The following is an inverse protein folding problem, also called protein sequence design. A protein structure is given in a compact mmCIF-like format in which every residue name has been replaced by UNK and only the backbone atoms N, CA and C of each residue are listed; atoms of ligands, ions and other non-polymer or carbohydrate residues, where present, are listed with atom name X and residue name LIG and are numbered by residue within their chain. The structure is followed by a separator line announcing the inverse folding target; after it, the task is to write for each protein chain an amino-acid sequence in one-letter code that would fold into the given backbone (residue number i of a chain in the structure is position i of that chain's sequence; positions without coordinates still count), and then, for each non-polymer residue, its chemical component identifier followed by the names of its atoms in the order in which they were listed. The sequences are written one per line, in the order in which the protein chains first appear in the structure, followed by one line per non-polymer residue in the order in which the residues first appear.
data_IF_819694793221
#
_entry.id   IF_819694793221
#
_cell.length_a   1.000
_cell.length_b   1.000
_cell.length_c   1.000
_cell.angle_alpha   90.00
_cell.angle_beta   90.00
_cell.angle_gamma   90.00
#
_symmetry.space_group_name_H-M   'P 1'
#
loop_
_entity.id
_entity.type
_entity.pdbx_description
1 polymer ?
#
# COMPACT_ATOMS: atom_id res chain seq x y z
N UNK A 1 -39.30 8.84 27.39
CA UNK A 1 -37.91 8.90 27.29
C UNK A 1 -36.78 7.78 26.50
N UNK A 2 -37.36 8.37 25.15
CA UNK A 2 -36.68 8.23 23.91
C UNK A 2 -35.66 8.54 23.28
N UNK A 3 -34.83 10.18 24.16
CA UNK A 3 -33.67 10.58 23.55
C UNK A 3 -32.29 10.15 23.93
N UNK A 4 -32.53 9.44 25.05
CA UNK A 4 -31.22 8.40 25.15
C UNK A 4 -30.93 6.99 25.08
N UNK A 5 -31.79 6.87 24.13
CA UNK A 5 -31.34 5.37 23.37
C UNK A 5 -30.18 5.51 22.09
N UNK A 6 -30.67 6.42 21.52
CA UNK A 6 -29.74 7.09 20.05
C UNK A 6 -28.36 7.64 20.51
N UNK A 7 -28.18 7.96 21.99
CA UNK A 7 -27.32 8.53 22.59
C UNK A 7 -26.25 7.62 23.09
N UNK A 8 -26.68 6.46 23.21
CA UNK A 8 -25.75 5.02 23.79
C UNK A 8 -25.55 4.28 23.06
N UNK A 9 -26.40 3.71 21.53
CA UNK A 9 -25.96 3.27 20.79
C UNK A 9 -24.53 3.66 20.05
N UNK A 10 -24.95 5.05 19.40
CA UNK A 10 -23.59 6.17 19.29
C UNK A 10 -22.33 5.86 19.77
N UNK A 11 -22.64 6.28 21.35
CA UNK A 11 -21.42 5.67 21.91
C UNK A 11 -20.52 4.65 21.62
N UNK A 12 -21.42 3.24 22.07
CA UNK A 12 -21.29 2.13 21.93
C UNK A 12 -20.69 1.97 20.25
N UNK A 13 -21.40 2.61 19.24
CA UNK A 13 -20.50 2.33 18.09
C UNK A 13 -19.11 2.91 17.79
N UNK A 14 -18.97 4.03 18.44
CA UNK A 14 -17.33 4.76 18.64
C UNK A 14 -16.89 4.11 19.32
N UNK A 15 -17.11 3.11 20.53
CA UNK A 15 -16.18 2.78 21.31
C UNK A 15 -15.65 1.38 21.08
N UNK A 16 -16.42 0.34 19.64
CA UNK A 16 -16.30 -0.29 19.03
C UNK A 16 -15.12 -0.19 17.98
N UNK A 17 -15.69 0.99 17.30
CA UNK A 17 -14.39 1.31 16.63
C UNK A 17 -13.04 1.45 17.05
N UNK A 18 -12.68 2.36 18.05
CA UNK A 18 -11.98 2.80 18.87
C UNK A 18 -10.97 1.31 19.57
N UNK A 19 -12.20 0.16 19.63
CA UNK A 19 -11.21 -1.08 20.09
C UNK A 19 -10.54 -1.94 19.09
N UNK A 20 -11.38 -1.68 18.01
CA UNK A 20 -10.45 -2.44 16.36
C UNK A 20 -9.40 -1.24 16.20
N UNK A 21 -9.62 -0.04 16.10
CA UNK A 21 -8.91 0.61 15.39
C UNK A 21 -7.05 0.25 15.35
N UNK A 22 -6.60 0.32 16.58
CA UNK A 22 -5.35 -0.30 16.35
C UNK A 22 -5.23 -1.24 16.01
N UNK A 23 -5.76 -2.32 15.97
CA UNK A 23 -5.62 -4.14 15.13
C UNK A 23 -5.91 -3.10 14.01
N UNK A 24 -6.58 -2.55 13.05
CA UNK A 24 -6.91 -2.29 11.57
C UNK A 24 -5.61 -1.34 11.13
N UNK A 25 -4.80 -0.43 12.32
CA UNK A 25 -3.61 0.30 11.87
C UNK A 25 -2.66 -0.93 11.79
N UNK A 26 -2.95 -1.50 12.36
CA UNK A 26 -1.35 -2.40 12.59
C UNK A 26 -1.60 -3.30 10.74
N UNK A 27 -2.64 -4.27 10.32
CA UNK A 27 -3.02 -5.12 9.46
C UNK A 27 -2.77 -3.71 8.41
N UNK A 28 -3.08 -2.73 8.43
CA UNK A 28 -3.48 -2.07 6.98
C UNK A 28 -1.84 -1.56 7.03
N UNK A 29 -1.03 -1.08 8.33
CA UNK A 29 0.51 -1.20 7.42
C UNK A 29 1.14 -1.57 7.63
N UNK A 30 0.85 -2.64 7.62
CA UNK A 30 1.56 -4.33 7.29
C UNK A 30 1.13 -4.69 5.12
N UNK A 31 -0.10 -4.45 5.31
CA UNK A 31 -0.31 -4.22 3.67
C UNK A 31 -0.16 -3.05 2.46
N UNK A 32 0.08 -1.72 3.47
CA UNK A 32 0.13 -0.63 2.71
C UNK A 32 1.72 -0.17 2.66
N UNK A 33 2.17 -0.84 3.62
CA UNK A 33 4.22 -0.46 3.82
C UNK A 33 4.66 -1.32 2.79
N UNK A 34 4.29 -2.49 2.62
CA UNK A 34 5.24 -3.06 1.37
C UNK A 34 4.49 -2.62 0.19
N UNK A 35 3.16 -2.45 0.01
CA UNK A 35 3.02 -1.69 -1.52
C UNK A 35 3.62 -0.57 -1.98
N UNK A 36 3.61 0.49 -0.79
CA UNK A 36 4.52 2.25 -1.55
C UNK A 36 6.06 1.68 -0.96
N UNK A 37 6.79 1.06 -0.59
CA UNK A 37 7.57 0.69 -0.31
C UNK A 37 8.34 -0.07 -2.08
N UNK A 38 7.40 -1.14 -2.70
CA UNK A 38 7.30 -1.54 -3.72
C UNK A 38 7.03 -0.60 -5.08
N UNK A 39 6.34 0.67 -5.16
CA UNK A 39 6.12 1.87 -5.76
C UNK A 39 7.42 2.44 -5.67
N UNK A 40 8.15 2.87 -4.39
CA UNK A 40 9.20 4.10 -4.63
C UNK A 40 10.00 3.12 -4.81
N UNK A 41 10.25 1.98 -4.99
CA UNK A 41 11.47 0.80 -5.22
C UNK A 41 11.26 0.93 -7.26
N UNK A 42 10.01 0.88 -7.41
CA UNK A 42 10.00 0.80 -9.25
C UNK A 42 10.71 2.02 -9.32
N UNK A 43 10.42 3.01 -9.05
CA UNK A 43 11.53 3.77 -9.94
C UNK A 43 12.93 3.87 -9.47
N UNK A 44 13.54 3.16 -9.67
CA UNK A 44 15.21 2.63 -9.41
C UNK A 44 15.28 1.34 -9.76
N UNK A 45 16.69 1.12 -10.40
CA UNK A 45 17.02 0.00 -10.78
C UNK A 45 17.80 -0.73 -9.82
N UNK A 46 17.22 -1.46 -8.85
CA UNK A 46 17.47 -2.42 -7.76
C UNK A 46 18.56 -3.99 -8.48
N UNK A 47 19.42 -3.41 -7.61
CA UNK A 47 20.16 -4.27 -7.81
C UNK A 47 20.12 -5.79 -7.33
N UNK A 48 20.24 -6.92 -7.45
CA UNK A 48 20.27 -8.02 -6.93
C UNK A 48 21.89 -8.51 -6.29
N UNK A 49 22.98 -7.92 -6.94
CA UNK A 49 24.17 -7.93 -6.45
C UNK A 49 24.48 -7.49 -4.94
N UNK A 50 24.44 -8.08 -3.59
CA UNK A 50 24.86 -7.93 -2.73
C UNK A 50 26.00 -6.68 -2.03
N UNK A 51 25.59 -5.38 -1.57
CA UNK A 51 26.36 -4.38 -1.23
C UNK A 51 26.36 -3.64 -2.97
N UNK A 52 25.65 -3.47 -3.77
CA UNK A 52 25.62 -2.68 -4.49
C UNK A 52 24.13 -1.58 -4.02
N UNK A 53 24.16 -0.71 -4.26
CA UNK A 53 23.21 0.63 -3.94
C UNK A 53 22.61 0.56 -5.41
N UNK A 54 21.27 0.86 -4.92
CA UNK A 54 19.72 1.17 -5.44
C UNK A 54 20.20 2.72 -6.60
N UNK A 55 19.59 2.48 -7.68
CA UNK A 55 20.19 3.57 -8.39
C UNK A 55 18.69 4.75 -9.10
N UNK A 56 18.62 5.45 -8.85
CA UNK A 56 16.81 6.32 -9.23
C UNK A 56 17.49 6.60 -10.88
N UNK A 57 16.02 6.12 -11.41
CA UNK A 57 16.65 5.94 -12.84
C UNK A 57 14.99 6.49 -13.05
N UNK A 58 14.20 7.06 -11.88
CA UNK A 58 13.07 7.53 -12.21
C UNK A 58 11.94 6.52 -13.34
N UNK A 59 11.50 7.45 -14.32
CA UNK A 59 10.39 6.63 -14.98
C UNK A 59 11.08 5.91 -15.92
N UNK A 60 12.42 5.86 -16.03
CA UNK A 60 13.00 4.90 -16.90
C UNK A 60 12.15 3.57 -17.08
N UNK A 61 12.05 2.57 -15.95
CA UNK A 61 11.65 1.00 -16.26
C UNK A 61 10.27 1.00 -16.40
N UNK A 62 9.25 2.33 -15.96
CA UNK A 62 7.95 2.36 -16.92
C UNK A 62 8.38 2.29 -18.28
N UNK A 63 9.12 3.16 -19.22
CA UNK A 63 8.74 3.12 -20.47
C UNK A 63 9.41 2.14 -21.10
N UNK A 64 10.53 1.54 -20.55
CA UNK A 64 10.82 0.05 -20.89
C UNK A 64 10.18 -0.95 -21.12
N UNK A 65 8.79 -1.05 -20.00
CA UNK A 65 8.08 -1.95 -19.75
C UNK A 65 7.06 -2.24 -21.13
N UNK A 66 6.88 -0.45 -20.72
CA UNK A 66 5.54 0.05 -22.37
C UNK A 66 6.21 -0.15 -23.99
N UNK A 67 7.68 0.17 -24.52
CA UNK A 67 7.87 0.13 -25.45
C UNK A 67 8.37 -1.36 -25.98
N UNK A 68 8.48 -2.71 -24.44
CA UNK A 68 8.71 -3.52 -24.98
C UNK A 68 7.86 -4.41 -25.33
N UNK A 69 7.93 -5.13 -26.76
CA UNK A 69 6.65 -5.82 -27.57
C UNK A 69 6.74 -6.76 -27.09
N UNK A 70 7.74 -7.38 -26.36
CA UNK A 70 7.51 -8.84 -25.82
C UNK A 70 6.67 -8.92 -24.67
N UNK A 71 6.50 -7.52 -23.57
CA UNK A 71 5.65 -7.52 -22.60
C UNK A 71 4.01 -7.49 -22.90
N UNK A 72 3.61 -6.90 -24.27
CA UNK A 72 2.60 -7.04 -24.88
C UNK A 72 2.15 -7.94 -25.41
N UNK A 73 3.33 -9.18 -25.77
CA UNK A 73 2.94 -9.93 -26.54
C UNK A 73 2.45 -11.16 -25.36
N UNK A 74 2.64 -11.04 -23.91
CA UNK A 74 2.31 -11.64 -23.35
C UNK A 74 0.91 -11.47 -22.65
N UNK A 75 -0.21 -10.87 -23.33
CA UNK A 75 -1.25 -10.44 -23.30
C UNK A 75 -1.87 -10.48 -24.03
N UNK A 76 -1.52 -11.41 -25.05
CA UNK A 76 -1.96 -11.67 -26.08
C UNK A 76 -2.16 -13.53 -26.84
#
# INVERSE_FOLDING_TARGET
MQAKAGTLEKKEASLGWKLILPTVIIIGGLIIYPVIYNIYLSFFEVSITPGKPNIFVGLQNYAEVITDPGFWRSFG
#
